data_IF_882126066243
#
_entry.id   IF_882126066243
#
_cell.length_a   1.000
_cell.length_b   1.000
_cell.length_c   1.000
_cell.angle_alpha   90.00
_cell.angle_beta   90.00
_cell.angle_gamma   90.00
#
_symmetry.space_group_name_H-M   'P 1'
#
loop_
_entity.id
_entity.type
_entity.pdbx_description
1 polymer ?
#
# COMPACT_ATOMS: atom_id res chain seq x y z
N UNK A 1 -16.77 -3.18 24.21
CA UNK A 1 -15.53 -3.70 22.79
C UNK A 1 -14.48 -2.65 22.74
N UNK A 2 -12.92 -3.15 22.77
CA UNK A 2 -12.30 -2.46 22.75
C UNK A 2 -11.51 -1.53 21.41
N UNK A 3 -11.26 -0.48 21.15
CA UNK A 3 -10.84 -0.06 19.72
C UNK A 3 -9.26 -0.70 19.54
N UNK A 4 -8.81 -0.97 18.59
CA UNK A 4 -7.31 -1.92 18.45
C UNK A 4 -6.47 -0.54 18.76
N UNK A 5 -6.72 0.70 18.83
CA UNK A 5 -5.90 1.93 18.63
C UNK A 5 -5.88 1.90 20.70
N UNK A 6 -6.41 1.68 21.11
CA UNK A 6 -6.31 1.46 22.39
C UNK A 6 -5.85 0.24 23.61
N UNK A 7 -5.10 -0.74 22.80
CA UNK A 7 -4.15 -1.65 23.38
C UNK A 7 -3.09 -1.62 23.85
N UNK A 8 -2.82 -1.39 25.35
CA UNK A 8 -1.20 -0.99 25.62
C UNK A 8 -0.93 -2.85 25.96
N UNK A 9 -1.35 -3.72 25.82
CA UNK A 9 -0.85 -5.23 26.31
C UNK A 9 -0.86 -6.29 24.97
N UNK A 10 0.38 -7.24 24.56
CA UNK A 10 -0.11 -8.33 23.59
C UNK A 10 0.63 -9.77 24.47
N UNK A 11 -0.65 -10.27 24.74
CA UNK A 11 -0.85 -11.74 24.93
C UNK A 11 -0.94 -12.68 23.81
N UNK A 12 0.08 -13.90 23.98
CA UNK A 12 0.04 -14.57 22.97
C UNK A 12 -0.20 -16.01 23.59
N UNK A 13 -0.71 -17.54 23.02
CA UNK A 13 -0.55 -18.19 23.13
C UNK A 13 0.76 -18.82 22.48
N UNK A 14 1.51 -20.04 22.96
CA UNK A 14 2.79 -20.19 22.51
C UNK A 14 2.16 -21.70 21.03
N UNK A 15 2.10 -23.07 21.47
CA UNK A 15 1.33 -23.97 20.79
C UNK A 15 0.50 -23.68 19.41
N UNK A 16 0.06 -23.86 18.56
CA UNK A 16 -0.25 -23.92 17.64
C UNK A 16 -0.49 -21.66 17.27
N UNK A 17 -0.09 -21.00 18.03
CA UNK A 17 0.59 -19.55 17.65
C UNK A 17 2.11 -19.69 17.12
N UNK A 18 2.63 -19.66 17.61
CA UNK A 18 4.10 -19.62 17.41
C UNK A 18 4.84 -20.70 16.23
N UNK A 19 3.78 -21.79 16.76
CA UNK A 19 4.42 -23.39 15.98
C UNK A 19 2.57 -23.91 15.17
N UNK A 20 3.03 -24.95 14.53
CA UNK A 20 2.35 -25.26 13.61
C UNK A 20 1.51 -26.13 14.41
N UNK A 21 1.11 -26.70 15.37
CA UNK A 21 0.61 -26.93 16.65
C UNK A 21 1.45 -29.00 16.66
N UNK A 22 2.39 -28.87 15.84
CA UNK A 22 3.35 -30.01 15.96
C UNK A 22 4.52 -29.72 16.73
N UNK A 23 5.25 -31.07 17.23
CA UNK A 23 6.31 -31.39 18.49
C UNK A 23 7.34 -32.21 17.56
N UNK A 24 8.55 -32.67 17.33
CA UNK A 24 9.23 -33.61 17.06
C UNK A 24 10.08 -34.13 18.20
N UNK A 25 9.39 -35.36 18.80
CA UNK A 25 10.03 -35.75 20.27
C UNK A 25 11.51 -36.32 19.39
N UNK A 26 12.05 -36.35 20.25
CA UNK A 26 13.87 -37.18 19.72
C UNK A 26 13.53 -38.52 20.85
N UNK A 27 14.24 -39.29 20.54
CA UNK A 27 14.97 -40.73 20.75
C UNK A 27 15.16 -40.88 22.34
N UNK A 28 15.34 -39.70 22.73
CA UNK A 28 16.05 -38.86 24.17
C UNK A 28 14.87 -38.30 24.76
N UNK A 29 14.04 -38.12 24.58
CA UNK A 29 12.91 -37.48 25.03
C UNK A 29 13.04 -35.32 24.93
N UNK A 30 14.17 -35.41 24.25
CA UNK A 30 14.08 -34.05 23.68
C UNK A 30 13.02 -33.70 22.50
N UNK A 31 12.66 -32.38 22.99
CA UNK A 31 11.34 -32.01 21.71
C UNK A 31 12.23 -30.69 20.82
N UNK A 32 11.50 -30.58 19.81
CA UNK A 32 12.00 -30.07 19.10
C UNK A 32 10.88 -28.90 18.17
N UNK A 33 10.65 -27.88 18.31
CA UNK A 33 9.75 -27.18 17.43
C UNK A 33 9.80 -25.87 16.40
N UNK A 34 9.00 -25.48 15.25
CA UNK A 34 9.64 -25.23 14.25
C UNK A 34 8.56 -23.84 14.55
N UNK A 35 9.24 -22.31 14.07
CA UNK A 35 8.37 -21.09 14.45
C UNK A 35 8.78 -20.18 12.88
N UNK A 36 7.97 -19.16 12.85
CA UNK A 36 8.16 -18.51 11.59
C UNK A 36 9.35 -17.67 11.92
N UNK A 37 10.10 -17.29 10.55
CA UNK A 37 10.95 -16.10 10.58
C UNK A 37 9.99 -14.47 10.31
N UNK A 38 9.09 -14.74 9.34
CA UNK A 38 8.14 -14.07 9.48
C UNK A 38 7.81 -13.34 10.77
N UNK A 39 6.95 -14.15 12.08
CA UNK A 39 6.27 -13.97 12.94
C UNK A 39 7.65 -12.92 13.70
N UNK A 40 8.80 -13.39 13.98
CA UNK A 40 10.45 -12.86 14.34
C UNK A 40 10.48 -11.71 13.86
N UNK A 41 10.80 -11.48 12.82
CA UNK A 41 10.80 -10.21 12.31
C UNK A 41 9.75 -8.88 12.50
N UNK A 42 8.37 -9.26 12.56
CA UNK A 42 7.03 -8.68 12.99
C UNK A 42 6.87 -8.41 14.20
N UNK A 43 7.67 -9.27 15.04
CA UNK A 43 7.95 -9.01 16.63
C UNK A 43 8.93 -7.72 16.81
N UNK A 44 10.24 -8.27 16.27
CA UNK A 44 11.12 -7.01 16.61
C UNK A 44 10.50 -6.09 15.78
N UNK A 45 10.12 -5.36 14.76
CA UNK A 45 9.47 -3.86 14.13
C UNK A 45 8.50 -3.86 15.31
N UNK A 46 7.55 -4.56 15.25
CA UNK A 46 6.23 -4.15 16.51
C UNK A 46 6.90 -3.56 17.80
N UNK A 47 8.18 -3.76 18.26
CA UNK A 47 8.86 -3.58 19.80
C UNK A 47 9.78 -2.54 19.43
N UNK A 48 10.47 -2.22 18.52
CA UNK A 48 10.85 -0.84 17.96
C UNK A 48 9.96 -0.10 17.62
N UNK A 49 8.54 -0.23 16.51
CA UNK A 49 7.92 1.35 17.08
C UNK A 49 6.78 1.19 17.96
N UNK A 50 6.68 0.16 19.01
CA UNK A 50 5.87 0.60 19.89
C UNK A 50 6.37 -0.07 21.46
N UNK A 51 7.60 0.34 21.98
CA UNK A 51 8.67 0.36 22.86
C UNK A 51 7.55 0.27 24.06
N UNK A 52 6.44 0.49 24.57
CA UNK A 52 5.77 0.89 25.59
C UNK A 52 4.70 -0.27 25.46
N UNK A 53 4.64 -0.48 24.82
CA UNK A 53 3.61 -2.12 24.66
C UNK A 53 3.99 -3.44 24.90
N UNK A 54 3.99 -4.23 26.32
CA UNK A 54 4.47 -5.31 26.64
C UNK A 54 3.87 -6.07 25.86
N UNK A 55 4.96 -7.49 25.51
CA UNK A 55 4.50 -8.73 25.13
C UNK A 55 4.89 -9.17 25.77
N UNK A 56 4.13 -10.48 26.20
CA UNK A 56 3.87 -11.85 26.74
C UNK A 56 3.64 -13.05 26.26
N UNK A 57 4.32 -14.10 26.38
CA UNK A 57 3.60 -15.54 26.10
C UNK A 57 3.28 -16.06 27.68
N UNK A 58 1.86 -16.74 27.37
CA UNK A 58 1.33 -17.84 28.72
C UNK A 58 1.21 -19.04 27.60
N UNK A 59 2.17 -19.51 28.44
CA UNK A 59 1.50 -21.37 27.59
C UNK A 59 1.80 -22.31 29.16
N UNK A 60 0.96 -23.53 28.87
CA UNK A 60 0.70 -24.37 30.20
C UNK A 60 1.80 -25.48 29.43
N UNK A 61 2.95 -25.35 28.94
CA UNK A 61 3.77 -26.19 28.24
C UNK A 61 4.62 -25.60 29.82
N UNK A 62 6.30 -26.47 29.85
CA UNK A 62 7.29 -26.00 30.40
C UNK A 62 8.48 -26.17 29.34
N UNK A 63 8.09 -26.87 28.58
CA UNK A 63 9.35 -26.84 27.35
C UNK A 63 10.48 -25.89 27.27
N UNK A 64 11.81 -26.44 27.34
CA UNK A 64 12.93 -25.49 27.34
C UNK A 64 12.78 -24.55 26.37
N UNK A 65 12.31 -25.16 24.53
CA UNK A 65 12.02 -24.12 23.52
C UNK A 65 11.50 -23.39 23.74
N UNK A 66 10.53 -23.51 24.47
CA UNK A 66 9.36 -22.17 24.47
C UNK A 66 10.31 -20.97 25.40
N UNK A 67 11.17 -21.33 26.37
CA UNK A 67 11.86 -20.45 27.10
C UNK A 67 13.22 -20.15 26.24
N UNK A 68 13.71 -20.78 25.35
CA UNK A 68 15.02 -20.47 24.28
C UNK A 68 14.49 -19.37 23.41
N UNK A 69 13.65 -19.41 22.67
CA UNK A 69 12.29 -19.31 21.97
C UNK A 69 11.79 -17.42 22.32
N UNK A 70 11.25 -17.47 23.31
CA UNK A 70 10.75 -16.17 24.23
C UNK A 70 11.98 -15.75 24.37
N UNK A 71 13.42 -16.15 25.19
CA UNK A 71 14.26 -15.27 24.88
C UNK A 71 15.13 -14.63 23.92
N UNK A 72 15.23 -15.09 22.95
CA UNK A 72 15.44 -14.92 21.62
C UNK A 72 14.80 -13.86 20.88
N UNK A 73 13.67 -13.81 21.12
CA UNK A 73 12.47 -12.50 20.64
C UNK A 73 12.26 -11.51 22.19
N UNK A 74 13.32 -11.68 23.50
CA UNK A 74 12.93 -10.70 24.46
C UNK A 74 11.23 -10.43 24.23
N UNK A 75 10.65 -11.28 24.24
CA UNK A 75 9.56 -11.40 24.82
C UNK A 75 9.52 -11.89 26.33
N UNK A 76 8.28 -11.70 27.18
CA UNK A 76 8.08 -12.14 28.69
C UNK A 76 7.60 -13.46 28.67
N UNK A 77 7.46 -14.25 29.34
CA UNK A 77 7.10 -15.54 29.73
C UNK A 77 6.62 -15.90 30.42
N UNK A 78 5.33 -16.85 30.92
CA UNK A 78 4.87 -17.21 31.57
C UNK A 78 4.62 -18.36 31.03
N UNK A 79 4.95 -19.64 32.20
CA UNK A 79 4.98 -21.07 31.79
C UNK A 79 4.77 -22.34 32.79
N UNK A 80 3.82 -23.30 32.41
CA UNK A 80 3.48 -24.03 33.42
C UNK A 80 2.30 -23.45 34.28
N UNK A 81 0.90 -22.67 33.57
CA UNK A 81 0.05 -22.46 34.25
C UNK A 81 -0.91 -23.04 34.12
N UNK A 82 -1.98 -23.40 35.10
CA UNK A 82 -3.34 -24.02 34.82
C UNK A 82 -4.46 -23.73 34.41
N UNK A 83 -4.02 -22.19 35.02
CA UNK A 83 -5.03 -21.11 34.74
C UNK A 83 -4.63 -19.85 33.40
N UNK A 84 -4.66 -19.60 32.26
CA UNK A 84 -3.76 -18.73 31.34
C UNK A 84 -4.29 -17.20 31.87
N UNK A 85 -5.98 -17.32 32.66
CA UNK A 85 -6.56 -15.88 33.04
C UNK A 85 -6.01 -15.65 34.24
N UNK A 86 -6.18 -16.38 35.10
CA UNK A 86 -5.19 -15.63 36.32
C UNK A 86 -3.64 -15.13 36.51
N UNK A 87 -2.76 -16.25 35.43
CA UNK A 87 -1.68 -15.85 34.79
C UNK A 87 -1.54 -14.24 34.60
N UNK A 88 -2.47 -13.94 33.06
CA UNK A 88 -3.06 -13.15 32.65
C UNK A 88 -3.12 -11.58 33.34
N UNK A 89 -3.75 -12.23 34.71
CA UNK A 89 -4.30 -10.92 35.44
C UNK A 89 -3.33 -10.59 36.21
N UNK A 90 -2.69 -11.56 36.48
CA UNK A 90 -0.79 -11.37 37.64
C UNK A 90 -0.26 -10.04 36.34
N UNK A 91 0.09 -10.70 35.52
CA UNK A 91 0.87 -9.68 34.47
C UNK A 91 0.46 -8.70 33.72
N UNK A 92 -0.82 -8.36 33.88
CA UNK A 92 -1.22 -7.00 33.59
C UNK A 92 -1.36 -6.01 34.77
N UNK A 93 -1.55 -6.78 36.11
CA UNK A 93 -0.91 -5.78 36.99
C UNK A 93 0.19 -5.91 37.38
N UNK A 94 1.42 -6.41 37.00
CA UNK A 94 2.38 -6.06 37.19
C UNK A 94 3.28 -5.26 36.00
N UNK A 95 2.21 -4.93 34.74
CA UNK A 95 2.46 -3.83 33.93
C UNK A 95 1.91 -2.61 34.17
N UNK A 96 0.70 -2.66 34.95
CA UNK A 96 -0.25 -1.22 35.51
C UNK A 96 -1.35 -1.30 34.38
N UNK A 97 -1.56 -2.23 33.26
CA UNK A 97 -2.50 -2.50 32.26
C UNK A 97 -3.44 -3.26 32.73
N UNK A 98 -4.84 -2.58 32.72
CA UNK A 98 -5.98 -4.02 32.63
C UNK A 98 -6.56 -4.36 31.32
N UNK A 99 -6.57 -5.76 31.31
CA UNK A 99 -7.22 -6.95 30.62
C UNK A 99 -7.83 -6.67 29.36
N UNK A 100 -9.34 -5.33 29.83
CA UNK A 100 -9.94 -4.94 28.39
C UNK A 100 -9.12 -3.92 27.82
N UNK A 101 -7.91 -3.17 28.01
CA UNK A 101 -7.00 -2.89 26.87
C UNK A 101 -5.62 -3.44 26.18
N UNK A 102 -5.81 -5.30 26.70
CA UNK A 102 -4.82 -6.15 26.01
C UNK A 102 -5.51 -6.75 24.72
N UNK A 103 -4.78 -7.48 24.17
CA UNK A 103 -5.00 -7.77 23.01
C UNK A 103 -4.99 -9.78 23.03
N UNK A 104 -5.16 -10.68 22.65
CA UNK A 104 -4.93 -11.68 22.74
C UNK A 104 -4.91 -12.78 21.80
N UNK A 105 -3.72 -13.32 20.97
CA UNK A 105 -3.57 -14.38 19.92
C UNK A 105 -3.70 -15.65 20.33
N UNK A 106 -4.91 -16.19 19.99
CA UNK A 106 -4.96 -17.80 20.84
C UNK A 106 -5.51 -18.83 19.60
N UNK A 107 -5.40 -20.04 20.29
CA UNK A 107 -5.31 -21.63 18.75
C UNK A 107 -6.69 -21.85 19.53
N UNK A 108 -6.87 -22.75 20.96
CA UNK A 108 -7.40 -23.31 21.28
C UNK A 108 -8.46 -23.02 22.26
N UNK A 109 -9.41 -24.48 22.90
CA UNK A 109 -10.26 -23.95 23.62
C UNK A 109 -9.73 -23.48 25.72
N UNK A 110 -8.67 -23.90 25.64
CA UNK A 110 -7.98 -24.01 26.95
C UNK A 110 -8.00 -22.27 26.79
N UNK A 111 -7.59 -21.64 25.91
CA UNK A 111 -7.81 -20.01 26.14
C UNK A 111 -9.11 -19.02 25.66
N UNK A 112 -10.24 -20.07 25.93
CA UNK A 112 -11.45 -19.57 26.14
C UNK A 112 -11.37 -18.65 27.01
N UNK A 113 -11.68 -18.91 28.19
CA UNK A 113 -11.68 -17.86 29.62
C UNK A 113 -10.80 -16.64 29.50
N UNK A 114 -9.71 -16.56 28.81
CA UNK A 114 -8.83 -15.00 28.70
C UNK A 114 -9.61 -14.50 27.58
N UNK A 115 -10.04 -15.19 26.67
CA UNK A 115 -10.58 -14.47 25.32
C UNK A 115 -12.01 -13.66 26.09
N UNK A 116 -12.75 -14.52 26.56
CA UNK A 116 -14.02 -14.02 27.15
C UNK A 116 -13.32 -12.46 28.06
N UNK A 117 -12.14 -12.22 28.49
CA UNK A 117 -11.78 -11.23 29.63
C UNK A 117 -11.06 -9.64 28.37
N UNK A 118 -10.37 -10.48 27.76
CA UNK A 118 -9.57 -9.01 27.07
C UNK A 118 -10.14 -8.24 26.18
N UNK A 119 -9.69 -7.35 26.15
CA UNK A 119 -10.79 -6.16 24.93
C UNK A 119 -10.52 -7.03 23.52
N UNK A 120 -9.51 -7.51 22.84
CA UNK A 120 -9.24 -7.76 21.63
C UNK A 120 -8.68 -8.87 21.33
N UNK A 121 -9.65 -10.66 21.76
CA UNK A 121 -9.18 -11.70 21.18
C UNK A 121 -9.26 -11.90 20.09
N UNK A 122 -8.36 -12.65 19.24
CA UNK A 122 -8.28 -12.78 17.68
C UNK A 122 -7.93 -14.79 18.14
N UNK A 123 -7.82 -15.51 17.06
CA UNK A 123 -8.04 -16.50 17.07
C UNK A 123 -6.94 -16.77 15.75
N UNK A 124 -5.59 -17.70 15.63
CA UNK A 124 -5.00 -17.80 14.50
C UNK A 124 -5.55 -18.79 13.25
N UNK A 125 -5.85 -18.75 12.12
CA UNK A 125 -6.31 -19.31 10.70
C UNK A 125 -7.12 -20.69 11.04
N UNK A 126 -6.23 -21.51 11.45
CA UNK A 126 -6.64 -22.87 12.05
C UNK A 126 -6.84 -22.83 13.95
N UNK A 127 -7.22 -22.12 14.05
CA UNK A 127 -7.46 -22.24 15.34
C UNK A 127 -8.99 -22.83 15.78
N UNK A 128 -8.89 -23.82 16.95
CA UNK A 128 -9.95 -24.42 17.14
C UNK A 128 -11.71 -23.79 16.59
N UNK A 129 -12.48 -23.84 16.07
CA UNK A 129 -14.14 -23.50 15.65
C UNK A 129 -14.91 -22.98 17.08
N UNK A 130 -14.51 -24.33 18.43
CA UNK A 130 -15.47 -24.00 19.16
C UNK A 130 -14.96 -22.40 19.88
N UNK A 131 -13.69 -22.22 19.45
CA UNK A 131 -13.52 -20.90 20.29
C UNK A 131 -14.15 -19.39 19.26
N UNK A 132 -14.48 -19.85 17.96
CA UNK A 132 -15.39 -18.63 17.47
C UNK A 132 -15.60 -17.81 17.90
N UNK A 133 -17.03 -18.06 19.04
CA UNK A 133 -18.20 -17.13 19.34
C UNK A 133 -17.53 -16.59 20.76
N UNK A 134 -15.84 -16.49 20.76
CA UNK A 134 -15.36 -15.76 21.72
C UNK A 134 -13.91 -15.19 21.23
N UNK A 135 -13.61 -14.96 19.51
CA UNK A 135 -12.76 -14.14 19.38
C UNK A 135 -13.08 -13.00 18.26
N UNK A 136 -12.86 -11.96 18.10
CA UNK A 136 -13.48 -11.00 17.10
C UNK A 136 -13.51 -11.88 15.58
N UNK A 137 -12.28 -12.29 15.37
CA UNK A 137 -12.06 -12.83 13.89
C UNK A 137 -10.63 -13.86 14.27
N UNK A 138 -10.08 -14.08 12.82
CA UNK A 138 -9.29 -15.45 12.87
C UNK A 138 -8.42 -14.75 11.64
N UNK A 139 -6.91 -15.03 12.06
CA UNK A 139 -6.01 -14.75 10.75
C UNK A 139 -6.48 -15.20 9.68
N UNK A 140 -5.59 -15.01 8.57
CA UNK A 140 -5.23 -15.82 7.43
C UNK A 140 -4.46 -17.04 7.59
N UNK A 141 -3.44 -16.83 7.87
CA UNK A 141 -2.59 -17.28 8.17
C UNK A 141 -2.68 -18.49 9.26
N UNK A 142 -2.25 -19.62 9.14
CA UNK A 142 -2.19 -20.43 10.25
C UNK A 142 -1.16 -20.61 11.45
N UNK A 143 -1.21 -20.65 12.96
CA UNK A 143 0.09 -21.24 13.40
C UNK A 143 1.24 -21.33 13.03
N UNK A 144 2.53 -20.64 13.58
CA UNK A 144 3.64 -21.08 13.14
C UNK A 144 3.65 -20.55 11.63
N UNK A 145 3.10 -20.33 10.71
CA UNK A 145 2.90 -19.79 8.86
C UNK A 145 2.85 -17.91 9.06
N UNK A 146 3.14 -17.21 10.19
CA UNK A 146 3.26 -15.56 9.59
C UNK A 146 1.44 -15.31 10.70
N UNK A 147 0.82 -15.87 11.21
CA UNK A 147 -0.25 -15.44 12.07
C UNK A 147 -0.32 -14.36 13.05
N UNK A 148 1.26 -13.86 13.86
CA UNK A 148 1.60 -13.10 14.61
C UNK A 148 1.86 -12.25 13.39
N UNK A 149 3.03 -12.33 12.50
CA UNK A 149 2.91 -10.89 11.72
C UNK A 149 1.51 -10.26 11.42
N UNK A 150 0.23 -11.33 10.16
CA UNK A 150 -0.70 -10.39 10.14
C UNK A 150 -1.45 -10.06 11.43
N UNK A 151 -1.69 -10.90 12.96
CA UNK A 151 -2.27 -10.01 14.03
C UNK A 151 -1.38 -8.83 14.14
N UNK A 152 -0.27 -8.77 14.47
CA UNK A 152 0.46 -7.42 14.60
C UNK A 152 0.38 -6.22 13.56
N UNK A 153 -0.09 -6.77 11.95
CA UNK A 153 -0.39 -5.97 11.52
C UNK A 153 -1.37 -5.25 11.33
N UNK A 154 -2.56 -5.93 11.80
CA UNK A 154 -3.72 -5.73 12.02
C UNK A 154 -3.98 -4.18 13.26
N UNK A 155 -3.09 -4.73 14.51
CA UNK A 155 -2.99 -4.09 15.46
C UNK A 155 -2.32 -2.54 14.98
N UNK A 156 -0.88 -2.86 13.91
CA UNK A 156 -0.28 -1.74 13.56
C UNK A 156 -1.22 -0.54 12.44
N UNK A 157 -1.95 -1.68 11.91
CA UNK A 157 -2.97 -0.52 10.85
C UNK A 157 -3.50 0.27 11.27
N UNK A 158 -4.07 0.28 12.45
CA UNK A 158 -4.99 0.52 13.30
C UNK A 158 -4.62 2.04 13.95
N UNK A 159 -3.08 1.83 14.41
CA UNK A 159 -2.36 2.10 15.24
C UNK A 159 -1.45 3.43 14.31
N UNK A 160 -1.21 3.25 13.16
CA UNK A 160 -0.53 4.01 11.66
C UNK A 160 -0.98 5.30 11.26
N UNK A 161 -2.59 4.94 11.61
CA UNK A 161 -3.58 5.95 11.16
C UNK A 161 -3.32 7.06 12.29
N UNK A 162 -3.14 7.16 13.48
CA UNK A 162 -2.27 7.63 14.14
C UNK A 162 -1.28 8.31 14.51
N UNK A 163 0.03 7.89 13.60
CA UNK A 163 1.32 8.13 13.53
C UNK A 163 1.66 8.80 12.19
N UNK A 164 1.14 8.25 11.20
CA UNK A 164 0.69 9.47 9.84
C UNK A 164 0.05 10.70 10.44
N UNK A 165 0.80 11.61 10.22
CA UNK A 165 0.82 12.99 10.40
C UNK A 165 -0.69 13.45 10.20
N UNK A 166 -1.78 14.06 10.59
CA UNK A 166 -3.04 14.33 10.20
C UNK A 166 -2.61 15.38 8.96
N UNK A 167 -2.97 14.90 7.76
CA UNK A 167 -2.56 15.35 6.66
C UNK A 167 -3.49 16.25 6.42
N UNK A 168 -3.36 18.00 6.30
CA UNK A 168 -4.68 18.68 6.06
C UNK A 168 -5.06 18.80 4.75
N UNK A 169 -6.39 19.20 4.20
CA UNK A 169 -6.53 19.26 3.06
C UNK A 169 -5.88 20.82 2.52
N UNK A 170 -5.00 20.44 1.70
CA UNK A 170 -4.42 21.17 0.62
C UNK A 170 -5.16 22.14 -0.18
N UNK A 171 -5.44 23.49 0.05
CA UNK A 171 -6.03 24.20 -1.08
C UNK A 171 -4.82 24.25 -2.23
N UNK A 172 -5.20 23.27 -3.32
CA UNK A 172 -4.31 23.53 -4.79
C UNK A 172 -4.69 25.20 -4.95
N UNK A 173 -3.91 26.08 -6.00
CA UNK A 173 -4.42 27.47 -6.93
C UNK A 173 -3.85 26.82 -8.55
N UNK A 174 -4.33 26.89 -9.46
CA UNK A 174 -3.77 26.87 -10.55
C UNK A 174 -2.63 27.77 -11.11
N UNK A 175 -2.16 27.52 -11.43
CA UNK A 175 -1.09 28.06 -12.23
C UNK A 175 -0.50 28.08 -13.72
N UNK A 176 -0.63 29.53 -14.73
CA UNK A 176 -0.65 29.61 -15.85
C UNK A 176 1.06 29.35 -16.12
N UNK A 177 1.34 28.69 -16.86
CA UNK A 177 2.81 27.91 -17.62
C UNK A 177 3.19 29.46 -18.53
N UNK A 178 2.68 30.23 -18.65
CA UNK A 178 3.19 31.64 -19.58
C UNK A 178 2.63 31.46 -20.89
N UNK A 179 2.46 32.21 -21.66
CA UNK A 179 1.65 32.83 -22.91
C UNK A 179 2.00 31.87 -24.04
N UNK A 180 1.38 30.86 -25.14
CA UNK A 180 1.93 29.79 -26.46
C UNK A 180 1.01 30.73 -27.21
N UNK A 181 1.88 30.15 -28.46
CA UNK A 181 1.33 30.74 -29.50
C UNK A 181 0.02 29.65 -30.07
N UNK A 182 -0.03 28.38 -29.72
CA UNK A 182 -1.17 27.67 -30.03
C UNK A 182 -1.94 27.61 -28.98
N UNK A 183 -1.86 28.70 -27.99
CA UNK A 183 -3.35 28.83 -26.88
C UNK A 183 -2.54 29.17 -25.56
N UNK A 184 -3.13 28.28 -24.75
CA UNK A 184 -2.99 28.50 -23.00
C UNK A 184 -2.72 27.09 -22.34
N UNK A 185 -1.87 27.31 -21.39
CA UNK A 185 -1.66 26.13 -20.35
C UNK A 185 -1.74 26.37 -19.56
N UNK A 186 -2.70 25.55 -18.32
CA UNK A 186 -2.95 25.97 -16.98
C UNK A 186 -2.34 24.50 -16.45
N UNK A 187 -1.79 24.55 -15.63
CA UNK A 187 -1.26 23.73 -14.11
C UNK A 187 -2.10 23.61 -13.18
N UNK A 188 -3.39 22.86 -12.97
CA UNK A 188 -4.38 22.79 -12.38
C UNK A 188 -3.69 22.37 -10.70
N UNK A 189 -3.23 20.96 -10.75
CA UNK A 189 -2.16 20.00 -9.67
C UNK A 189 -1.40 19.71 -10.22
N UNK A 190 -0.09 19.48 -9.39
CA UNK A 190 1.24 18.25 -9.65
C UNK A 190 1.30 18.28 -8.22
N UNK A 191 1.63 16.52 -8.32
CA UNK A 191 1.85 15.95 -7.14
C UNK A 191 3.25 15.21 -7.44
N UNK A 192 4.43 15.82 -7.17
CA UNK A 192 5.57 15.09 -7.88
C UNK A 192 5.67 13.57 -6.92
N UNK A 193 5.34 13.06 -7.94
CA UNK A 193 5.86 11.55 -8.16
C UNK A 193 4.66 10.31 -8.15
N UNK A 194 3.71 11.16 -8.48
CA UNK A 194 2.10 10.92 -8.50
C UNK A 194 1.42 11.11 -9.50
N UNK A 195 1.54 12.83 -10.29
CA UNK A 195 0.49 12.66 -11.40
C UNK A 195 0.38 14.57 -11.75
N UNK A 196 -0.03 14.68 -12.79
CA UNK A 196 0.29 15.60 -13.22
C UNK A 196 -1.25 16.13 -13.77
N UNK A 197 -2.03 17.27 -13.67
CA UNK A 197 -3.01 17.86 -14.02
C UNK A 197 -3.13 19.17 -14.58
N UNK A 198 -3.45 19.32 -16.32
CA UNK A 198 -3.77 20.54 -16.76
C UNK A 198 -4.97 20.52 -17.35
N UNK A 199 -4.83 21.89 -17.37
CA UNK A 199 -5.88 22.63 -18.62
C UNK A 199 -5.41 23.14 -19.50
N UNK A 200 -5.66 22.39 -21.05
CA UNK A 200 -5.44 23.22 -22.30
C UNK A 200 -6.27 23.84 -22.70
N UNK A 201 -6.06 24.98 -22.91
CA UNK A 201 -7.20 25.76 -24.40
C UNK A 201 -6.40 26.12 -25.47
N UNK A 202 -7.17 24.96 -26.38
CA UNK A 202 -5.92 25.31 -28.14
C UNK A 202 -7.23 26.39 -28.81
N UNK A 203 -5.94 26.97 -29.42
CA UNK A 203 -7.10 28.07 -30.82
C UNK A 203 -7.06 27.24 -31.99
N UNK A 204 -7.85 27.26 -32.60
CA UNK A 204 -8.35 26.21 -34.03
C UNK A 204 -6.94 26.85 -34.65
N UNK A 205 -6.54 25.31 -35.28
CA UNK A 205 -5.69 24.97 -36.32
C UNK A 205 -4.29 24.76 -35.11
N UNK A 206 -4.46 24.83 -34.04
CA UNK A 206 -3.43 24.44 -33.24
C UNK A 206 -3.30 23.23 -33.37
N UNK A 207 -2.27 22.58 -33.43
CA UNK A 207 -1.28 21.17 -33.54
C UNK A 207 0.33 21.16 -32.53
N UNK A 208 0.31 19.65 -31.84
CA UNK A 208 1.06 19.01 -31.66
C UNK A 208 2.53 18.68 -32.11
N UNK A 209 3.29 18.19 -31.97
CA UNK A 209 4.00 17.07 -32.70
C UNK A 209 3.71 15.81 -32.91
N UNK A 210 3.80 15.21 -33.98
CA UNK A 210 4.00 13.55 -34.10
C UNK A 210 4.57 13.22 -33.15
N UNK A 211 4.90 12.54 -31.94
CA UNK A 211 5.17 11.55 -30.79
C UNK A 211 5.07 10.74 -30.52
N UNK A 212 5.64 10.24 -29.79
CA UNK A 212 5.01 9.24 -28.30
C UNK A 212 5.58 9.61 -27.20
N UNK A 213 5.30 8.97 -26.06
CA UNK A 213 6.34 9.19 -24.50
C UNK A 213 6.78 7.77 -24.24
N UNK A 214 7.65 7.76 -23.57
CA UNK A 214 8.69 6.49 -23.35
C UNK A 214 8.09 5.62 -21.90
N UNK A 215 7.98 6.82 -20.87
CA UNK A 215 7.15 6.57 -19.63
C UNK A 215 5.56 7.27 -19.57
N UNK A 216 5.08 8.54 -19.87
CA UNK A 216 4.46 9.30 -19.72
C UNK A 216 3.05 8.07 -20.26
N UNK A 217 2.39 8.29 -19.30
CA UNK A 217 0.39 7.83 -19.78
C UNK A 217 -0.12 9.16 -20.02
N UNK A 218 -0.88 9.54 -20.52
CA UNK A 218 -1.55 10.29 -20.34
C UNK A 218 -3.31 10.04 -21.08
N UNK A 219 -4.14 11.00 -20.35
CA UNK A 219 -5.62 10.89 -20.82
C UNK A 219 -6.08 12.16 -20.83
N UNK A 220 -6.89 12.51 -22.21
CA UNK A 220 -7.04 13.68 -22.32
C UNK A 220 -9.16 13.28 -22.15
N UNK A 221 -9.54 14.56 -21.61
CA UNK A 221 -10.95 14.93 -22.01
C UNK A 221 -11.32 15.56 -22.48
N UNK A 222 -12.10 15.93 -23.39
CA UNK A 222 -12.62 17.07 -24.36
C UNK A 222 -13.73 17.94 -23.50
N UNK A 223 -13.07 18.74 -23.22
CA UNK A 223 -14.09 19.59 -22.22
C UNK A 223 -15.30 20.82 -23.51
N UNK A 224 -14.63 20.95 -24.31
CA UNK A 224 -15.39 21.78 -25.61
C UNK A 224 -14.60 21.63 -26.70
N UNK A 225 -15.32 21.96 -28.18
CA UNK A 225 -14.26 21.73 -29.40
C UNK A 225 -14.34 20.66 -29.85
N UNK A 226 -13.49 20.83 -30.84
CA UNK A 226 -13.48 19.47 -31.15
C UNK A 226 -11.72 19.31 -32.15
N UNK A 227 -11.15 17.89 -31.07
CA UNK A 227 -9.81 17.62 -31.45
C UNK A 227 -9.71 16.16 -32.29
N UNK A 228 -9.19 16.38 -33.33
CA UNK A 228 -8.76 15.55 -34.49
C UNK A 228 -7.21 14.83 -33.76
N UNK A 229 -7.36 13.63 -33.24
CA UNK A 229 -5.91 12.72 -33.07
C UNK A 229 -5.75 11.62 -34.06
N UNK A 230 -4.31 11.99 -34.47
CA UNK A 230 -3.39 11.17 -35.69
C UNK A 230 -2.46 10.48 -34.95
N UNK A 231 -3.43 8.72 -34.65
CA UNK A 231 -2.38 7.77 -34.17
C UNK A 231 -2.13 6.60 -35.17
N UNK A 232 -1.06 5.73 -34.66
CA UNK A 232 -0.66 4.89 -35.52
C UNK A 232 -1.25 3.29 -34.62
N UNK A 233 -1.95 2.53 -35.10
CA UNK A 233 -2.00 1.11 -34.29
C UNK A 233 -1.01 -0.13 -34.52
N UNK A 234 0.24 0.46 -34.52
CA UNK A 234 1.12 -0.62 -34.51
C UNK A 234 1.38 -1.10 -36.11
N UNK A 235 0.69 -0.86 -36.95
CA UNK A 235 1.15 -1.09 -38.29
C UNK A 235 2.05 -0.10 -39.16
N UNK A 236 2.16 1.11 -38.84
CA UNK A 236 3.10 1.91 -39.26
C UNK A 236 2.25 2.74 -40.08
N UNK A 237 1.46 3.33 -40.31
CA UNK A 237 0.07 3.83 -40.99
C UNK A 237 -0.53 5.18 -39.87
N UNK A 238 -0.52 6.31 -40.06
CA UNK A 238 -1.20 7.34 -39.28
C UNK A 238 -2.91 7.24 -39.80
N UNK A 239 -3.80 7.21 -38.97
CA UNK A 239 -5.19 7.01 -38.93
C UNK A 239 -5.74 8.33 -38.36
N UNK A 240 -7.06 8.67 -38.62
CA UNK A 240 -7.73 9.85 -38.11
C UNK A 240 -9.14 9.63 -37.00
N UNK A 241 -9.00 9.94 -36.04
CA UNK A 241 -9.92 9.99 -35.60
C UNK A 241 -10.08 11.40 -34.92
N UNK A 242 -11.49 11.79 -35.10
CA UNK A 242 -12.41 12.80 -34.30
C UNK A 242 -13.10 12.40 -32.49
N UNK A 243 -12.33 13.30 -31.85
CA UNK A 243 -13.15 13.27 -30.04
C UNK A 243 -13.65 15.12 -30.50
N UNK A 244 -14.98 15.24 -29.96
CA UNK A 244 -15.73 15.68 -29.58
C UNK A 244 -15.83 15.95 -27.86
N UNK A 245 -16.52 17.27 -27.43
CA UNK A 245 -16.98 17.51 -25.89
C UNK A 245 -17.59 16.04 -25.58
N UNK A 246 -16.96 15.98 -24.29
CA UNK A 246 -17.11 14.82 -23.66
C UNK A 246 -16.84 13.51 -23.93
N UNK A 247 -16.12 13.25 -25.05
CA UNK A 247 -15.39 12.23 -25.62
C UNK A 247 -13.63 12.19 -24.69
N UNK A 248 -13.44 11.29 -24.52
CA UNK A 248 -11.88 10.65 -23.79
C UNK A 248 -11.21 10.07 -24.35
N UNK A 249 -9.93 10.18 -24.37
CA UNK A 249 -8.67 9.67 -25.21
C UNK A 249 -7.58 9.15 -24.08
N UNK A 250 -6.89 7.97 -24.44
CA UNK A 250 -5.76 7.52 -23.50
C UNK A 250 -4.53 7.58 -24.33
N UNK A 251 -3.72 7.94 -24.41
CA UNK A 251 -1.97 8.01 -24.89
C UNK A 251 -1.02 7.09 -23.96
N UNK A 252 -1.54 5.38 -24.14
CA UNK A 252 -0.41 4.98 -23.39
C UNK A 252 1.14 5.49 -23.70
N UNK A 253 2.56 4.54 -23.19
CA UNK A 253 3.67 4.71 -23.09
C UNK A 253 3.77 4.19 -24.49
N UNK A 254 4.80 4.57 -26.04
CA UNK A 254 4.65 4.31 -27.06
C UNK A 254 4.08 3.95 -27.70
N UNK A 255 2.51 5.16 -27.55
CA UNK A 255 1.62 5.22 -28.53
C UNK A 255 2.17 7.01 -29.24
N UNK A 256 2.13 6.08 -30.63
CA UNK A 256 2.72 7.10 -31.65
C UNK A 256 0.90 8.44 -31.58
N UNK A 257 0.99 9.32 -31.65
CA UNK A 257 0.02 10.46 -31.87
C UNK A 257 0.58 11.93 -31.97
N UNK A 258 -0.72 12.55 -32.27
CA UNK A 258 -0.69 14.08 -32.36
C UNK A 258 -1.92 14.53 -32.82
N UNK A 259 -1.89 15.63 -31.87
CA UNK A 259 -3.54 16.34 -31.34
C UNK A 259 -3.81 17.64 -32.06
N UNK A 260 -4.14 17.79 -33.17
CA UNK A 260 -4.69 19.03 -33.94
C UNK A 260 -6.05 19.79 -33.51
N UNK A 261 -6.06 20.59 -33.19
CA UNK A 261 -7.57 21.62 -32.84
C UNK A 261 -8.19 21.70 -34.56
N UNK A 262 -9.67 21.34 -34.44
CA UNK A 262 -10.25 21.85 -35.55
C UNK A 262 -11.04 22.91 -35.21
N UNK A 263 -11.24 23.26 -33.90
CA UNK A 263 -11.85 24.03 -33.43
C UNK A 263 -11.19 24.92 -32.29
N UNK A 264 -11.37 25.76 -31.57
CA UNK A 264 -11.39 26.01 -30.37
C UNK A 264 -11.59 25.27 -29.46
N UNK A 265 -10.27 24.78 -28.44
CA UNK A 265 -10.44 23.26 -27.53
C UNK A 265 -10.37 23.97 -26.23
N UNK A 266 -11.10 23.55 -25.54
CA UNK A 266 -10.41 23.31 -24.07
C UNK A 266 -10.26 21.87 -23.32
N UNK A 267 -9.31 21.33 -23.09
CA UNK A 267 -9.15 20.02 -22.55
C UNK A 267 -8.70 19.77 -21.65
N UNK A 268 -8.79 18.81 -20.87
CA UNK A 268 -8.55 18.43 -19.08
C UNK A 268 -7.51 17.34 -19.50
N UNK A 269 -6.17 17.48 -19.00
CA UNK A 269 -5.40 16.16 -18.98
C UNK A 269 -4.70 15.85 -17.99
N UNK A 270 -4.92 14.51 -17.46
CA UNK A 270 -4.26 13.97 -16.38
C UNK A 270 -2.98 13.11 -17.02
N UNK A 271 -2.15 13.27 -16.46
CA UNK A 271 -0.86 12.39 -16.39
C UNK A 271 -0.01 11.78 -16.06
N UNK A 272 0.35 10.66 -15.96
CA UNK A 272 1.75 10.05 -15.08
C UNK A 272 2.85 11.05 -14.78
N UNK A 273 3.63 11.24 -13.54
CA UNK A 273 4.33 12.71 -13.72
C UNK A 273 5.73 12.77 -14.33
N UNK A 274 5.88 11.54 -15.29
CA UNK A 274 6.75 12.41 -16.77
C UNK A 274 6.63 13.46 -17.33
N UNK A 275 7.37 14.63 -16.64
CA UNK A 275 6.97 15.66 -17.64
C UNK A 275 7.39 16.10 -18.64
N UNK A 276 8.87 15.71 -19.03
CA UNK A 276 9.61 15.57 -20.05
C UNK A 276 10.17 14.32 -20.75
N UNK A 277 8.87 13.91 -21.21
CA UNK A 277 9.68 12.71 -22.01
C UNK A 277 9.28 12.18 -23.20
N UNK A 278 9.28 13.32 -24.37
CA UNK A 278 8.85 12.99 -25.72
C UNK A 278 9.43 12.59 -26.66
N UNK A 279 9.07 12.01 -27.74
CA UNK A 279 10.09 11.47 -28.99
C UNK A 279 8.85 12.45 -30.23
N UNK A 280 9.92 12.57 -30.91
CA UNK A 280 9.48 13.26 -31.84
C UNK A 280 9.50 11.74 -32.98
N UNK A 281 8.44 11.77 -34.20
CA UNK A 281 8.91 11.09 -34.98
C UNK A 281 7.96 11.36 -36.23
N UNK A 282 8.26 12.41 -36.69
CA UNK A 282 7.36 12.76 -38.10
C UNK A 282 8.17 12.45 -39.19
N UNK A 283 9.70 11.84 -39.02
CA UNK A 283 10.51 11.56 -40.29
C UNK A 283 10.42 10.25 -40.32
N UNK A 284 10.18 9.28 -39.41
CA UNK A 284 9.66 7.59 -39.83
C UNK A 284 7.81 7.58 -40.55
N UNK A 285 7.43 8.74 -40.63
CA UNK A 285 6.50 9.00 -41.14
C UNK A 285 6.26 9.83 -42.91
N UNK A 286 7.35 10.00 -42.74
CA UNK A 286 7.79 10.94 -44.29
C UNK A 286 7.08 12.60 -44.04
N UNK A 287 7.27 12.94 -43.13
CA UNK A 287 6.78 14.43 -42.58
C UNK A 287 8.37 15.25 -42.15
N UNK A 288 7.82 16.31 -42.79
CA UNK A 288 8.86 17.46 -42.37
C UNK A 288 8.81 18.37 -41.42
N UNK A 289 9.81 18.61 -40.70
CA UNK A 289 9.43 19.69 -39.34
C UNK A 289 9.02 21.14 -39.38
N UNK A 290 9.02 21.69 -40.94
CA UNK A 290 8.54 22.63 -41.02
C UNK A 290 6.89 22.74 -41.07
N UNK A 291 6.16 21.75 -40.85
CA UNK A 291 5.06 21.79 -40.89
C UNK A 291 4.25 22.19 -39.27
N UNK A 292 5.28 22.53 -38.67
CA UNK A 292 5.06 22.14 -37.12
C UNK A 292 5.32 23.56 -36.25
N UNK A 293 5.34 24.32 -36.83
CA UNK A 293 5.95 26.12 -36.43
C UNK A 293 5.98 26.44 -35.19
N UNK A 294 5.88 25.62 -34.03
CA UNK A 294 5.98 26.18 -32.31
C UNK A 294 6.02 24.69 -31.63
N UNK A 295 6.49 23.92 -32.36
CA UNK A 295 6.45 22.21 -31.46
C UNK A 295 7.85 22.32 -30.83
N UNK A 296 7.91 21.61 -29.43
CA UNK A 296 9.54 21.44 -28.95
C UNK A 296 10.10 20.24 -29.40
N UNK A 297 11.12 19.75 -29.31
CA UNK A 297 12.29 18.82 -29.60
C UNK A 297 11.74 17.98 -28.91
N UNK A 298 12.35 16.77 -29.66
CA UNK A 298 12.34 15.41 -28.68
C UNK A 298 13.31 15.58 -27.23
N UNK A 299 13.04 14.92 -26.40
CA UNK A 299 13.80 15.08 -24.84
C UNK A 299 14.84 13.87 -25.22
N UNK A 300 15.95 14.28 -24.62
CA UNK A 300 17.18 13.55 -24.72
C UNK A 300 16.89 12.47 -23.05
N UNK A 301 17.67 11.52 -23.28
CA UNK A 301 17.69 10.29 -22.46
C UNK A 301 18.28 11.14 -21.23
N UNK A 302 19.64 12.04 -20.50
CA UNK A 302 20.11 12.84 -19.94
C UNK A 302 18.85 13.71 -19.73
N UNK A 303 18.12 14.36 -19.99
CA UNK A 303 16.81 14.99 -19.49
C UNK A 303 15.78 14.57 -18.63
N UNK A 304 15.80 13.16 -18.83
CA UNK A 304 15.01 12.05 -18.25
C UNK A 304 15.17 11.88 -16.98
N UNK A 305 16.58 11.86 -16.58
CA UNK A 305 17.34 11.09 -15.52
C UNK A 305 17.23 12.38 -14.02
N UNK A 306 17.06 13.45 -14.48
CA UNK A 306 17.58 14.28 -13.32
C UNK A 306 15.93 14.49 -12.92
N UNK A 307 14.23 13.87 -12.79
CA UNK A 307 13.09 14.00 -12.19
C UNK A 307 13.44 12.59 -11.69
N UNK A 308 14.31 11.73 -11.03
CA UNK A 308 14.32 10.48 -10.47
C UNK A 308 14.99 10.79 -9.11
#
# INVERSE_FOLDING_TARGET
MTDVSKIKGLIFDFDGVFTDNTVCTHSDGVESVKCSKYDSYAINIFRQDFPEIPLVVISSETNTCIKHRCSKLEINLIQGVSDKLDAAKKWALNCNISLVDCAFLANDLNDKRLCQVVGFPYGVGDCNDALSPFVRGKTVSFGGNGAIKEFLELICFSNLHRRSRHVSIEKLSATSVGPREWGEELLIAKKDGHFTFKQLTLKKGASGGLQFHRLKNEVVYVLSGCLLVKHDRGDGKLIEDIFSKGDCVQFPPGSIHQEIALEQCVLLEVSTPHFNDRVRVESLYGLTTSDTNSSLPSTSLLEIRNEF
#
